data_IF_474517049049
#
_entry.id   IF_474517049049
#
_cell.length_a   1.000
_cell.length_b   1.000
_cell.length_c   1.000
_cell.angle_alpha   90.00
_cell.angle_beta   90.00
_cell.angle_gamma   90.00
#
_symmetry.space_group_name_H-M   'P 1'
#
loop_
_entity.id
_entity.type
_entity.pdbx_description
1 polymer ?
#
# COMPACT_ATOMS: atom_id res chain seq x y z
N UNK A 1 -64.96 22.08 -5.49
CA UNK A 1 -63.92 22.51 -4.45
C UNK A 1 -62.84 21.38 -4.78
N UNK A 2 -61.87 21.91 -5.19
CA UNK A 2 -60.40 22.09 -5.75
C UNK A 2 -59.00 21.86 -4.97
N UNK A 3 -58.94 20.61 -4.53
CA UNK A 3 -58.27 20.27 -3.52
C UNK A 3 -56.80 20.15 -4.23
N UNK A 4 -56.19 21.08 -4.18
CA UNK A 4 -54.49 21.28 -4.72
C UNK A 4 -53.78 20.46 -3.83
N UNK A 5 -53.38 19.31 -3.57
CA UNK A 5 -52.45 18.52 -3.02
C UNK A 5 -50.98 19.12 -3.61
N UNK A 6 -50.20 20.35 -3.26
CA UNK A 6 -49.18 20.24 -3.00
C UNK A 6 -48.15 19.34 -2.46
N UNK A 7 -47.83 18.89 -3.76
CA UNK A 7 -46.17 17.42 -3.52
C UNK A 7 -44.82 18.97 -3.30
N UNK A 8 -44.62 18.28 -2.18
CA UNK A 8 -43.34 18.92 -1.96
C UNK A 8 -42.05 17.54 -1.80
N UNK A 9 -41.69 17.86 -3.10
CA UNK A 9 -40.79 17.12 -2.81
C UNK A 9 -39.44 17.50 -2.75
N UNK A 10 -38.90 17.28 -1.69
CA UNK A 10 -37.80 17.05 -1.11
C UNK A 10 -36.83 16.68 -1.58
N UNK A 11 -36.25 17.35 -2.56
CA UNK A 11 -35.05 16.50 -3.46
C UNK A 11 -34.27 16.76 -1.55
N UNK A 12 -33.70 15.00 -1.45
CA UNK A 12 -32.55 15.50 -0.63
C UNK A 12 -31.19 15.45 -1.37
N UNK A 13 -30.26 16.34 -1.36
CA UNK A 13 -28.71 16.19 -1.93
C UNK A 13 -28.26 15.05 -1.10
N UNK A 14 -28.55 13.55 -1.29
CA UNK A 14 -27.53 12.67 -0.98
C UNK A 14 -25.90 13.57 -1.66
N UNK A 15 -25.11 13.79 -1.04
CA UNK A 15 -23.57 14.17 -1.10
C UNK A 15 -22.65 13.34 -1.28
N UNK A 16 -23.17 12.18 -2.22
CA UNK A 16 -21.81 11.00 -2.66
C UNK A 16 -20.51 11.62 -2.27
N UNK A 17 -19.85 11.97 -1.08
CA UNK A 17 -18.62 11.75 -0.52
C UNK A 17 -17.51 10.42 -1.19
N UNK A 18 -17.27 11.33 -2.39
CA UNK A 18 -16.14 10.50 -2.49
C UNK A 18 -14.85 10.10 -1.55
N UNK A 19 -14.89 8.76 -1.16
CA UNK A 19 -13.79 8.93 -0.09
C UNK A 19 -12.61 8.88 -0.34
N UNK A 20 -11.99 10.08 0.18
CA UNK A 20 -10.55 10.02 0.22
C UNK A 20 -10.12 9.13 0.82
N UNK A 21 -8.70 8.14 0.14
CA UNK A 21 -8.32 7.26 0.84
C UNK A 21 -6.91 8.10 2.26
N UNK A 22 -7.31 7.39 3.31
CA UNK A 22 -6.46 7.74 3.91
C UNK A 22 -5.24 6.72 4.23
N UNK A 23 -5.00 7.55 3.71
CA UNK A 23 -2.82 7.11 3.42
C UNK A 23 -1.92 7.11 4.70
N UNK A 24 -2.43 8.48 4.84
CA UNK A 24 -1.70 8.52 6.19
C UNK A 24 -1.20 7.95 7.38
N UNK A 25 -2.28 7.00 7.55
CA UNK A 25 -2.27 6.01 9.09
C UNK A 25 -1.44 4.99 8.40
N UNK A 26 -1.13 4.54 7.40
CA UNK A 26 0.19 3.32 6.42
C UNK A 26 1.18 4.13 6.38
N UNK A 27 1.50 4.97 6.22
CA UNK A 27 3.06 5.88 6.30
C UNK A 27 3.88 4.94 6.97
N UNK A 28 3.14 4.42 8.37
CA UNK A 28 4.63 4.01 9.17
C UNK A 28 3.68 2.94 9.61
N UNK A 29 4.42 1.72 10.19
CA UNK A 29 3.60 0.49 10.88
C UNK A 29 4.58 -0.57 10.20
N UNK A 30 3.41 -1.71 11.11
CA UNK A 30 3.89 -2.99 10.60
C UNK A 30 3.06 -3.63 9.69
N UNK A 31 3.44 -4.34 8.56
CA UNK A 31 2.59 -5.29 7.98
C UNK A 31 2.75 -6.38 7.41
N UNK A 32 1.65 -7.25 6.74
CA UNK A 32 1.67 -8.52 6.16
C UNK A 32 1.11 -8.73 4.68
N UNK A 33 1.95 -9.41 4.14
CA UNK A 33 1.69 -9.01 2.52
C UNK A 33 1.89 -11.04 2.11
N UNK A 34 0.80 -11.01 1.67
CA UNK A 34 0.47 -12.41 0.97
C UNK A 34 1.04 -12.50 -0.84
N UNK A 35 2.27 -13.10 -0.99
CA UNK A 35 2.70 -13.31 -2.49
C UNK A 35 2.29 -14.70 -2.80
N UNK A 36 1.89 -14.74 -3.99
CA UNK A 36 1.97 -16.15 -4.43
C UNK A 36 2.81 -17.03 -4.53
N UNK A 37 4.57 -16.20 -4.34
CA UNK A 37 5.54 -16.75 -5.00
C UNK A 37 5.97 -17.09 -3.51
N UNK A 38 6.03 -16.19 -2.87
CA UNK A 38 6.71 -16.25 -1.37
C UNK A 38 6.15 -15.98 -0.24
N UNK A 39 5.08 -16.42 -0.29
CA UNK A 39 4.02 -16.53 0.82
C UNK A 39 4.00 -15.63 1.81
N UNK A 40 3.72 -15.27 3.17
CA UNK A 40 3.92 -14.29 4.05
C UNK A 40 5.31 -13.52 4.07
N UNK A 41 4.91 -12.35 3.54
CA UNK A 41 6.38 -11.46 4.17
C UNK A 41 5.62 -9.90 5.18
N UNK A 42 6.38 -9.67 5.88
CA UNK A 42 6.56 -9.63 7.19
C UNK A 42 7.31 -7.96 6.63
N UNK A 43 6.16 -6.74 6.72
CA UNK A 43 7.17 -5.41 6.52
C UNK A 43 7.21 -4.72 7.83
N UNK A 44 7.61 -3.82 8.03
CA UNK A 44 8.31 -2.71 8.83
C UNK A 44 8.50 -1.65 8.44
N UNK A 45 7.83 -0.43 9.10
CA UNK A 45 7.99 0.91 7.70
C UNK A 45 8.12 1.92 8.93
N UNK A 46 9.22 2.65 8.90
CA UNK A 46 8.99 4.37 9.51
C UNK A 46 9.43 5.60 8.72
N UNK A 47 9.61 6.32 8.80
CA UNK A 47 9.55 7.63 7.51
C UNK A 47 10.57 7.73 6.84
N UNK A 48 11.89 6.54 7.25
CA UNK A 48 12.90 6.75 6.67
C UNK A 48 13.23 5.56 5.88
N UNK A 49 13.12 4.61 6.47
CA UNK A 49 13.47 3.14 5.82
C UNK A 49 11.79 2.11 6.38
N UNK A 50 12.52 1.22 5.71
CA UNK A 50 11.48 -0.33 5.69
C UNK A 50 12.21 -1.46 5.59
N UNK A 51 11.97 -2.11 6.40
CA UNK A 51 12.49 -3.55 6.86
C UNK A 51 11.61 -4.77 6.09
N UNK A 52 11.86 -5.50 5.01
CA UNK A 52 10.97 -6.84 4.24
C UNK A 52 11.57 -7.55 5.21
N UNK A 53 11.19 -9.26 5.81
CA UNK A 53 11.22 -9.99 5.41
C UNK A 53 10.52 -11.14 4.90
N UNK A 54 10.91 -12.08 4.13
CA UNK A 54 10.33 -13.68 3.16
C UNK A 54 10.58 -14.42 3.74
N UNK A 55 10.18 -15.31 4.67
CA UNK A 55 10.78 -16.06 5.44
C UNK A 55 10.80 -17.54 4.38
N UNK A 56 10.18 -17.89 3.20
CA UNK A 56 10.17 -18.99 2.40
C UNK A 56 11.50 -18.44 1.94
N UNK A 57 12.03 -17.86 1.93
CA UNK A 57 13.67 -17.57 0.77
C UNK A 57 14.83 -16.83 1.91
N UNK A 58 14.62 -16.99 3.25
CA UNK A 58 15.42 -16.53 4.09
C UNK A 58 15.81 -15.04 4.29
N UNK A 59 15.20 -14.65 3.15
CA UNK A 59 15.89 -12.74 2.73
C UNK A 59 14.93 -11.63 3.14
N UNK A 60 16.11 -11.00 3.97
CA UNK A 60 15.67 -9.82 4.73
C UNK A 60 16.92 -8.60 4.11
N UNK A 61 16.26 -8.00 3.86
CA UNK A 61 16.16 -6.25 2.94
C UNK A 61 15.79 -4.84 4.12
N UNK A 62 16.80 -3.94 3.71
CA UNK A 62 16.48 -2.56 4.57
C UNK A 62 16.09 -1.82 3.41
N UNK A 63 15.12 -1.06 2.77
CA UNK A 63 14.80 -0.18 1.58
C UNK A 63 14.80 1.24 2.28
N UNK A 64 15.60 2.46 1.68
CA UNK A 64 15.06 3.96 1.76
C UNK A 64 13.58 3.88 1.56
N UNK A 65 12.56 4.72 2.13
CA UNK A 65 11.25 5.42 1.78
C UNK A 65 11.47 6.66 1.71
N UNK A 66 10.95 7.23 0.35
CA UNK A 66 10.74 8.42 0.16
C UNK A 66 9.20 8.68 -0.08
N UNK A 67 8.38 9.24 0.35
CA UNK A 67 6.93 9.80 0.07
C UNK A 67 7.11 10.64 -0.48
N UNK A 68 6.35 10.65 -1.86
CA UNK A 68 6.40 11.95 -2.95
C UNK A 68 5.30 12.62 -2.82
N UNK A 69 4.06 12.02 -2.35
CA UNK A 69 2.50 12.43 -2.19
C UNK A 69 2.08 11.72 -0.74
N UNK A 70 0.93 12.00 -0.55
CA UNK A 70 0.09 11.26 0.27
C UNK A 70 0.17 9.61 0.30
N UNK A 71 -0.20 9.58 -0.93
CA UNK A 71 -0.18 7.94 -1.41
C UNK A 71 1.02 6.63 -2.25
N UNK A 72 1.47 7.74 -2.51
CA UNK A 72 2.93 7.71 -3.38
C UNK A 72 3.95 7.38 -2.44
N UNK A 73 5.04 6.44 -2.62
CA UNK A 73 6.14 5.97 -2.00
C UNK A 73 7.12 5.41 -3.17
N UNK A 74 8.42 5.67 -3.30
CA UNK A 74 9.44 5.23 -3.84
C UNK A 74 10.24 4.21 -2.80
N UNK A 75 10.40 3.41 -3.18
CA UNK A 75 11.51 2.28 -2.38
C UNK A 75 12.75 1.77 -3.41
N UNK A 76 13.90 2.01 -2.60
CA UNK A 76 14.97 1.70 -3.29
C UNK A 76 16.19 0.73 -2.00
N UNK A 77 16.45 -0.05 -2.71
CA UNK A 77 17.48 -0.68 -1.96
C UNK A 77 18.19 -0.07 -1.19
N UNK A 78 18.48 -0.67 0.52
CA UNK A 78 19.27 0.17 1.37
C UNK A 78 20.98 -0.79 1.59
N UNK A 79 20.04 -1.95 2.11
CA UNK A 79 20.94 -3.19 2.19
C UNK A 79 20.57 -4.58 2.26
N UNK A 80 21.18 -5.82 2.70
CA UNK A 80 20.90 -7.28 2.62
C UNK A 80 21.01 -7.42 3.98
N UNK A 81 20.19 -7.29 4.24
CA UNK A 81 20.67 -7.82 6.16
C UNK A 81 20.74 -9.57 6.41
N UNK A 82 19.92 -10.29 5.65
CA UNK A 82 20.12 -11.56 5.24
C UNK A 82 19.83 -12.23 4.12
N UNK A 83 20.44 -13.44 3.44
CA UNK A 83 20.61 -13.78 2.42
C UNK A 83 21.32 -15.33 2.17
N UNK A 84 21.16 -16.05 2.84
CA UNK A 84 22.10 -16.97 3.55
C UNK A 84 21.90 -17.67 1.71
N UNK A 85 21.26 -17.64 0.80
CA UNK A 85 21.20 -18.49 -0.06
C UNK A 85 21.26 -18.06 -1.89
N UNK A 86 22.25 -17.06 -1.49
CA UNK A 86 22.52 -15.58 -2.27
C UNK A 86 21.95 -15.72 -3.53
N UNK A 87 20.56 -15.57 -3.15
CA UNK A 87 19.50 -15.01 -4.37
C UNK A 87 19.94 -13.50 -4.72
N UNK A 88 20.10 -13.63 -6.40
CA UNK A 88 20.28 -12.16 -6.96
C UNK A 88 19.46 -11.47 -6.60
N UNK A 89 19.71 -10.52 -5.96
CA UNK A 89 18.78 -9.04 -5.52
C UNK A 89 20.02 -7.59 -5.68
N UNK A 90 19.20 -7.07 -7.31
CA UNK A 90 20.12 -6.33 -7.38
C UNK A 90 18.92 -4.69 -6.93
N UNK A 91 20.42 -3.61 -7.64
CA UNK A 91 19.41 -2.33 -7.13
C UNK A 91 17.78 -2.27 -7.98
N UNK A 92 17.16 -1.86 -7.34
CA UNK A 92 15.81 -0.98 -8.53
C UNK A 92 15.46 0.33 -7.67
N UNK A 93 14.75 0.67 -8.28
CA UNK A 93 13.34 1.41 -7.51
C UNK A 93 12.16 1.06 -7.90
N UNK A 94 11.55 1.13 -6.93
CA UNK A 94 10.05 0.70 -7.20
C UNK A 94 9.17 1.47 -6.92
N UNK A 95 7.96 2.30 -7.53
CA UNK A 95 7.24 3.21 -7.07
C UNK A 95 6.09 2.77 -7.04
N UNK A 96 5.19 2.83 -5.66
CA UNK A 96 4.25 2.25 -5.16
C UNK A 96 3.19 3.35 -4.52
N UNK A 97 2.14 2.96 -5.30
CA UNK A 97 1.05 3.82 -4.65
C UNK A 97 -0.31 3.33 -4.21
N UNK A 98 -0.84 3.54 -3.10
CA UNK A 98 -1.71 2.75 -2.28
C UNK A 98 -3.19 3.24 -2.69
N UNK A 99 -3.99 2.44 -3.77
CA UNK A 99 -5.21 2.71 -4.29
C UNK A 99 -6.58 2.26 -3.89
N UNK A 100 -6.22 1.60 -2.45
CA UNK A 100 -7.51 1.39 -1.57
C UNK A 100 -7.01 1.10 -0.26
N UNK A 101 -8.28 2.08 0.26
CA UNK A 101 -7.72 1.82 1.98
C UNK A 101 -8.62 1.52 2.87
N UNK A 102 -8.85 0.38 3.50
CA UNK A 102 -9.59 -0.02 5.11
C UNK A 102 -9.11 0.32 6.24
N UNK A 103 -10.30 -0.38 7.32
CA UNK A 103 -9.52 -0.19 8.50
C UNK A 103 -8.01 -0.52 8.92
N UNK A 104 -7.89 -1.68 9.04
CA UNK A 104 -6.65 -2.54 9.04
C UNK A 104 -6.11 -2.96 8.01
N UNK A 105 -6.30 -2.44 6.65
CA UNK A 105 -5.72 -2.73 5.52
C UNK A 105 -5.21 -1.66 4.50
N UNK A 106 -4.30 -1.70 3.37
CA UNK A 106 -4.49 -0.85 2.17
C UNK A 106 -4.22 -1.65 1.18
N UNK A 107 -4.34 -1.35 -0.04
CA UNK A 107 -4.24 -2.26 -1.67
C UNK A 107 -3.52 -1.15 -1.99
N UNK A 108 -2.19 -1.91 -2.78
CA UNK A 108 -1.02 -1.15 -2.87
C UNK A 108 -0.37 -1.39 -4.21
N UNK A 109 -0.44 -0.65 -5.85
CA UNK A 109 0.13 -1.04 -6.80
C UNK A 109 1.51 -0.53 -6.97
N UNK A 110 1.97 -1.61 -7.63
CA UNK A 110 3.50 -1.34 -7.49
C UNK A 110 4.03 -1.83 -9.05
N UNK A 111 5.15 -0.51 -9.40
CA UNK A 111 6.34 -0.88 -10.47
C UNK A 111 7.76 -0.83 -10.36
N UNK A 112 7.82 -1.14 -10.75
CA UNK A 112 10.05 -1.08 -11.34
C UNK A 112 9.80 0.30 -11.59
N UNK A 113 10.79 1.08 -11.78
CA UNK A 113 10.62 2.25 -12.24
C UNK A 113 10.91 2.64 -13.94
N UNK A 114 11.91 1.63 -14.40
CA UNK A 114 12.01 1.31 -16.07
C UNK A 114 11.43 -0.38 -16.15
N UNK A 115 10.15 -0.41 -16.05
CA UNK A 115 9.49 -1.75 -16.12
C UNK A 115 7.90 -1.10 -15.97
N UNK A 116 7.18 -2.20 -17.47
CA UNK A 116 5.94 -1.82 -17.50
C UNK A 116 4.87 -3.15 -16.69
N UNK A 117 5.87 -3.32 -16.11
CA UNK A 117 5.33 -4.64 -15.15
C UNK A 117 4.48 -4.17 -14.15
N UNK A 118 3.02 -3.95 -13.64
CA UNK A 118 2.41 -3.40 -12.31
C UNK A 118 2.12 -4.94 -11.72
N UNK A 119 2.20 -4.52 -10.03
CA UNK A 119 2.02 -5.44 -9.41
C UNK A 119 0.99 -5.01 -8.67
N UNK A 120 -0.05 -5.69 -7.81
CA UNK A 120 -1.20 -5.17 -6.58
C UNK A 120 -1.01 -5.78 -6.05
N UNK A 121 -1.08 -5.73 -4.51
CA UNK A 121 -0.69 -6.56 -3.35
C UNK A 121 -1.38 -5.95 -2.72
N UNK A 122 -2.69 -6.80 -1.49
CA UNK A 122 -2.74 -6.13 -0.68
C UNK A 122 -2.04 -6.40 0.72
N UNK A 123 -1.87 -5.48 1.69
CA UNK A 123 -1.19 -5.17 2.55
C UNK A 123 -2.13 -5.11 4.48
N UNK A 124 -2.03 -6.30 5.19
CA UNK A 124 -2.57 -5.97 6.41
C UNK A 124 -1.78 -5.61 7.71
N UNK A 125 -2.37 -4.30 8.14
CA UNK A 125 -1.76 -4.06 9.84
C UNK A 125 -1.53 -5.25 10.26
N UNK A 126 -0.44 -5.21 10.94
CA UNK A 126 -0.03 -6.39 12.31
C UNK A 126 -0.41 -5.64 13.54
N UNK A 127 -1.38 -6.48 14.68
CA UNK A 127 -1.79 -6.21 15.56
C UNK A 127 -1.12 -6.23 17.07
#
# INVERSE_FOLDING_TARGET
MKYIFLSVFLAGYISVAGQNLDCDKFKTGSFTMEDPKTGINYISRNDLTQIEYVPDLGVKVELNVKWVDNCTLELTLKDILENPNNFPIGEFTLISEIIETGQDFYIMESKVADMDLKMVRKFVVEK
#
